data_IF_044777719955
#
_entry.id   IF_044777719955
#
_cell.length_a   1.000
_cell.length_b   1.000
_cell.length_c   1.000
_cell.angle_alpha   90.00
_cell.angle_beta   90.00
_cell.angle_gamma   90.00
#
_symmetry.space_group_name_H-M   'P 1'
#
loop_
_entity.id
_entity.type
_entity.pdbx_description
1 polymer ?
#
# COMPACT_ATOMS: atom_id res chain seq x y z
N UNK A 1 13.61 -28.04 7.30
CA UNK A 1 13.07 -27.29 7.42
C UNK A 1 12.73 -26.56 7.74
N UNK A 2 12.75 -26.16 7.26
CA UNK A 2 12.45 -25.01 7.66
C UNK A 2 11.52 -24.87 7.53
N UNK A 3 11.54 -24.82 8.74
CA UNK A 3 9.94 -24.44 8.75
C UNK A 3 9.46 -23.25 8.68
N UNK A 4 9.36 -23.73 7.81
CA UNK A 4 8.64 -22.58 7.21
C UNK A 4 7.48 -21.99 7.94
N UNK A 5 7.37 -20.76 7.97
CA UNK A 5 5.74 -20.83 8.40
C UNK A 5 5.03 -19.95 6.73
N UNK A 6 4.04 -20.63 7.01
CA UNK A 6 3.28 -20.72 5.89
C UNK A 6 2.15 -20.00 6.40
N UNK A 7 2.14 -18.58 5.96
CA UNK A 7 1.07 -17.91 6.24
C UNK A 7 0.19 -17.67 4.90
N UNK A 8 -1.08 -17.78 5.30
CA UNK A 8 -2.34 -17.92 4.38
C UNK A 8 -2.16 -16.31 3.59
N UNK A 9 -2.53 -16.15 2.28
CA UNK A 9 -2.25 -14.87 1.64
C UNK A 9 -3.42 -13.78 2.54
N UNK A 10 -4.87 -14.33 3.06
CA UNK A 10 -5.75 -13.81 3.67
C UNK A 10 -5.04 -13.24 5.18
N UNK A 11 -4.06 -13.89 5.72
CA UNK A 11 -3.73 -13.52 6.65
C UNK A 11 -2.82 -12.61 6.66
N UNK A 12 -1.58 -12.28 5.55
CA UNK A 12 -0.66 -11.52 4.91
C UNK A 12 -1.02 -10.32 4.59
N UNK A 13 -2.57 -10.50 4.03
CA UNK A 13 -3.75 -8.69 3.84
C UNK A 13 -3.76 -8.15 5.12
N UNK A 14 -4.25 -8.89 5.98
CA UNK A 14 -4.68 -8.73 7.37
C UNK A 14 -3.80 -7.76 8.16
N UNK A 15 -2.57 -8.75 8.01
CA UNK A 15 -1.48 -7.96 8.66
C UNK A 15 -0.89 -6.36 7.80
N UNK A 16 -0.91 -6.81 6.31
CA UNK A 16 -0.93 -5.31 5.44
C UNK A 16 -1.65 -4.26 6.35
N UNK A 17 -2.74 -4.61 6.14
CA UNK A 17 -3.85 -3.53 6.04
C UNK A 17 -3.71 -3.10 7.60
N UNK A 18 -3.67 -3.93 8.53
CA UNK A 18 -2.88 -3.64 10.00
C UNK A 18 -2.16 -2.87 9.95
N UNK A 19 -1.14 -2.75 9.07
CA UNK A 19 -0.04 -2.27 9.31
C UNK A 19 0.37 -0.89 8.56
N UNK A 20 -0.61 -1.04 7.54
CA UNK A 20 -1.06 0.65 6.75
C UNK A 20 -1.47 1.46 7.93
N UNK A 21 -2.81 1.22 8.45
CA UNK A 21 -3.92 1.26 8.99
C UNK A 21 -2.88 2.23 9.93
N UNK A 22 -1.91 1.41 10.85
CA UNK A 22 -1.13 2.00 12.26
C UNK A 22 -0.28 2.96 11.76
N UNK A 23 0.53 3.11 10.46
CA UNK A 23 1.62 3.61 10.62
C UNK A 23 1.03 5.03 9.41
N UNK A 24 0.16 4.76 8.75
CA UNK A 24 -0.60 5.89 7.76
C UNK A 24 -1.42 6.37 7.42
N UNK A 25 -2.32 5.44 7.95
CA UNK A 25 -4.05 5.65 7.81
C UNK A 25 -4.10 6.50 6.60
N UNK A 26 -4.25 6.31 5.51
CA UNK A 26 -4.12 7.14 3.90
C UNK A 26 -5.28 7.73 4.12
N UNK A 27 -5.01 8.74 3.73
CA UNK A 27 -6.61 9.29 2.55
C UNK A 27 -5.83 9.91 1.52
N UNK A 28 -6.75 10.33 0.60
CA UNK A 28 -6.97 10.00 -0.91
C UNK A 28 -7.12 12.01 -0.86
N UNK A 29 -6.19 12.87 -1.89
CA UNK A 29 -6.74 14.08 -1.94
C UNK A 29 -7.64 13.93 -3.67
N UNK A 30 -8.51 14.24 -4.19
CA UNK A 30 -8.79 13.95 -5.45
C UNK A 30 -8.48 15.40 -6.77
N UNK A 31 -8.02 16.22 -6.15
CA UNK A 31 -7.56 17.69 -6.35
C UNK A 31 -6.15 17.94 -7.16
N UNK A 32 -4.94 16.80 -6.09
CA UNK A 32 -4.14 16.72 -6.16
C UNK A 32 -3.50 15.59 -6.67
N UNK A 33 -4.18 14.34 -6.73
CA UNK A 33 -4.10 12.71 -6.89
C UNK A 33 -3.29 12.51 -5.66
N UNK A 34 -3.10 12.75 -4.60
CA UNK A 34 -2.17 12.82 -3.67
C UNK A 34 -2.60 11.58 -2.91
N UNK A 35 -2.38 10.62 -2.31
CA UNK A 35 -2.19 10.09 -1.03
C UNK A 35 -0.98 10.05 0.13
N UNK A 36 -2.00 10.99 1.26
CA UNK A 36 -1.42 11.26 1.96
C UNK A 36 -1.60 10.68 3.54
N UNK A 37 -0.27 10.53 4.23
CA UNK A 37 -0.52 9.96 5.59
C UNK A 37 -0.83 10.69 6.47
N UNK A 38 -1.22 10.34 7.84
CA UNK A 38 -2.38 11.17 8.86
C UNK A 38 -1.55 12.31 9.51
N UNK A 39 0.38 12.21 9.29
CA UNK A 39 0.74 13.08 9.76
C UNK A 39 1.37 14.16 8.57
N UNK A 40 0.90 13.80 7.38
CA UNK A 40 0.64 14.81 6.07
C UNK A 40 1.95 14.60 4.68
N UNK A 41 2.21 13.56 5.45
CA UNK A 41 3.67 13.44 4.22
C UNK A 41 3.05 12.91 2.86
N UNK A 42 3.61 12.59 1.91
CA UNK A 42 3.00 12.38 0.79
C UNK A 42 3.14 10.49 0.73
N UNK A 43 2.37 9.80 0.43
CA UNK A 43 2.73 8.36 1.18
C UNK A 43 2.96 8.03 -0.90
N UNK A 44 2.20 9.06 -1.83
CA UNK A 44 2.21 8.16 -3.27
C UNK A 44 1.36 9.49 -4.07
N UNK A 45 1.41 8.90 -5.29
CA UNK A 45 0.67 9.35 -6.36
C UNK A 45 -0.39 8.51 -7.12
N UNK A 46 -1.55 9.08 -7.58
CA UNK A 46 -2.25 8.11 -8.60
C UNK A 46 -1.94 8.71 -9.60
N UNK A 47 -1.42 8.58 -11.23
CA UNK A 47 -1.51 9.05 -12.04
C UNK A 47 -2.26 8.08 -13.23
N UNK A 48 -2.78 8.70 -14.05
CA UNK A 48 -3.73 7.98 -14.84
C UNK A 48 -4.65 6.23 -14.49
N UNK A 49 -4.50 6.22 -13.24
CA UNK A 49 -5.25 5.09 -12.40
C UNK A 49 -4.30 4.21 -11.81
N UNK A 50 -2.66 4.46 -11.96
CA UNK A 50 -1.98 3.84 -11.65
C UNK A 50 -1.28 4.11 -10.11
N UNK A 51 -0.62 3.89 -9.02
CA UNK A 51 -0.15 4.37 -7.74
C UNK A 51 1.18 4.03 -8.13
N UNK A 52 1.85 5.03 -7.57
CA UNK A 52 3.72 5.22 -7.85
C UNK A 52 3.91 5.82 -6.19
N UNK A 53 5.16 5.39 -5.69
CA UNK A 53 5.51 5.32 -4.63
C UNK A 53 6.04 6.80 -4.21
N UNK A 54 6.10 7.78 -3.20
CA UNK A 54 6.15 9.04 -3.43
C UNK A 54 7.44 9.44 -2.93
N UNK A 55 8.35 8.32 -2.01
CA UNK A 55 9.66 8.63 -1.49
C UNK A 55 10.18 6.82 -2.11
N UNK A 56 11.56 6.61 -2.76
CA UNK A 56 11.84 5.53 -2.50
C UNK A 56 12.07 4.67 -0.99
N UNK A 57 12.10 5.35 0.07
CA UNK A 57 12.92 4.94 1.01
C UNK A 57 11.35 3.97 1.77
N UNK A 58 9.98 4.78 0.92
CA UNK A 58 8.75 4.15 1.94
C UNK A 58 8.82 2.43 1.08
N UNK A 59 8.98 2.92 -0.10
CA UNK A 59 8.87 1.75 -1.26
C UNK A 59 9.81 0.34 -0.82
N UNK A 60 10.79 0.54 -0.45
CA UNK A 60 12.05 0.14 0.08
C UNK A 60 11.75 -0.45 1.55
N UNK A 61 11.50 -0.22 2.72
CA UNK A 61 10.59 -0.51 3.95
C UNK A 61 9.60 -1.21 3.76
N UNK A 62 8.58 -1.21 2.81
CA UNK A 62 7.79 -2.48 2.37
C UNK A 62 7.85 -3.45 1.99
N UNK A 63 8.84 -3.33 0.99
CA UNK A 63 9.33 -4.09 -0.13
C UNK A 63 10.48 -5.12 1.30
N UNK A 64 11.00 -4.86 2.21
CA UNK A 64 11.98 -5.23 3.04
C UNK A 64 10.83 -5.97 4.07
N UNK A 65 9.64 -5.67 4.40
CA UNK A 65 8.67 -6.02 5.16
C UNK A 65 7.78 -7.34 4.62
N UNK A 66 7.22 -6.80 3.53
CA UNK A 66 6.21 -7.89 3.06
C UNK A 66 6.96 -8.58 1.54
N UNK A 67 8.16 -8.04 1.03
CA UNK A 67 8.41 -8.91 0.11
C UNK A 67 8.29 -8.67 -0.80
N UNK A 68 8.25 -9.52 -2.24
CA UNK A 68 7.92 -9.71 -3.34
C UNK A 68 6.64 -8.96 -3.92
N UNK A 69 5.54 -9.77 -2.88
CA UNK A 69 3.81 -9.58 -3.19
C UNK A 69 3.73 -8.14 -2.48
N UNK A 70 4.41 -7.11 -2.25
CA UNK A 70 4.16 -6.15 -1.70
C UNK A 70 3.74 -5.20 -2.42
N UNK A 71 3.43 -4.84 -3.94
CA UNK A 71 3.18 -4.26 -4.73
C UNK A 71 1.41 -4.58 -4.89
N UNK A 72 1.51 -6.48 -4.55
CA UNK A 72 0.05 -6.86 -4.98
C UNK A 72 -0.83 -6.59 -3.61
N UNK A 73 0.01 -6.73 -2.46
CA UNK A 73 -0.73 -6.11 -1.48
C UNK A 73 -1.21 -5.20 -1.03
N UNK A 74 -0.11 -3.56 -1.93
CA UNK A 74 -0.78 -2.29 -1.66
C UNK A 74 -1.88 -1.96 -2.79
N UNK A 75 -1.79 -2.72 -3.91
CA UNK A 75 -3.38 -2.74 -4.95
C UNK A 75 -4.27 -3.18 -4.38
N UNK A 76 -4.39 -4.26 -3.67
CA UNK A 76 -5.39 -4.79 -2.68
C UNK A 76 -6.20 -3.85 -1.50
N UNK A 77 -5.14 -3.21 -1.31
CA UNK A 77 -5.08 -2.69 0.24
C UNK A 77 -5.88 -1.04 -0.74
N UNK A 78 -5.19 -0.66 -1.59
CA UNK A 78 -5.68 0.62 -1.96
C UNK A 78 -7.32 0.64 -2.24
N UNK A 79 -7.40 -0.52 -3.29
CA UNK A 79 -8.55 -1.08 -3.90
C UNK A 79 -9.94 -0.74 -2.65
N UNK A 80 -9.67 -1.71 -1.85
CA UNK A 80 -10.56 -1.98 -0.74
C UNK A 80 -10.72 -0.55 -0.01
N UNK A 81 -9.97 0.21 0.00
CA UNK A 81 -9.89 1.15 1.22
C UNK A 81 -10.58 2.71 0.02
N UNK A 82 -10.32 2.41 -0.76
CA UNK A 82 -10.23 3.54 -2.12
C UNK A 82 -11.26 3.31 -2.97
N UNK A 83 -12.56 2.70 -2.90
CA UNK A 83 -13.04 1.65 -4.16
C UNK A 83 -13.78 2.42 -5.41
N UNK A 84 -13.73 4.14 -5.40
CA UNK A 84 -13.87 4.48 -5.83
C UNK A 84 -13.36 5.09 -6.83
N UNK A 85 -12.08 5.22 -7.12
CA UNK A 85 -11.15 6.34 -7.28
C UNK A 85 -10.36 5.00 -8.51
N UNK A 86 -11.05 4.17 -8.77
CA UNK A 86 -10.40 3.84 -10.26
C UNK A 86 -9.17 3.14 -10.29
N UNK A 87 -8.52 2.44 -9.15
CA UNK A 87 -6.63 2.42 -9.31
C UNK A 87 -6.67 0.84 -9.85
N UNK A 88 -5.96 0.78 -10.57
CA UNK A 88 -5.57 0.20 -11.90
C UNK A 88 -4.40 -0.69 -11.57
N UNK A 89 -3.27 -0.39 -10.50
CA UNK A 89 -2.42 -1.35 -10.37
C UNK A 89 -1.32 -0.25 -9.30
N UNK A 90 -0.10 -0.69 -8.89
CA UNK A 90 0.72 0.03 -8.27
C UNK A 90 2.61 0.10 -9.13
N UNK A 91 2.71 0.43 -9.23
CA UNK A 91 4.04 0.55 -10.36
C UNK A 91 5.24 0.71 -9.15
#
# INVERSE_FOLDING_TARGET
MNMKYIISEGRLEDLFEKYMNSNFDLKYNPKTNEFRSRVGDTFGDLIKGRFYYGSYSTEYYLNVMFGDITNDLLDDYLRKRFPDIGIKGVE
#
